data_IF_527601091087
#
_entry.id   IF_527601091087
#
_cell.length_a   1.000
_cell.length_b   1.000
_cell.length_c   1.000
_cell.angle_alpha   90.00
_cell.angle_beta   90.00
_cell.angle_gamma   90.00
#
_symmetry.space_group_name_H-M   'P 1'
#
loop_
_entity.id
_entity.type
_entity.pdbx_description
1 polymer ?
#
# COMPACT_ATOMS: atom_id res chain seq x y z
N UNK A 1 -2.91 -17.67 4.01
CA UNK A 1 -1.81 -16.41 3.48
C UNK A 1 -2.66 -15.62 3.09
N UNK A 2 -2.33 -14.18 3.64
CA UNK A 2 -3.01 -13.38 3.14
C UNK A 2 -2.59 -11.90 2.39
N UNK A 3 -2.97 -10.96 1.68
CA UNK A 3 -2.49 -9.80 1.01
C UNK A 3 -3.41 -8.75 1.34
N UNK A 4 -3.35 -7.29 2.10
CA UNK A 4 -4.03 -6.30 1.81
C UNK A 4 -3.46 -5.28 0.83
N UNK A 5 -4.18 -4.43 0.11
CA UNK A 5 -4.05 -3.76 -0.55
C UNK A 5 -4.86 -2.58 -0.30
N UNK A 6 -4.02 -1.71 0.34
CA UNK A 6 -4.58 -0.24 0.51
C UNK A 6 -4.44 1.11 -0.56
N UNK A 7 -5.57 1.61 -0.86
CA UNK A 7 -5.65 2.41 -1.85
C UNK A 7 -5.98 4.03 -1.10
N UNK A 8 -4.97 5.13 -1.37
CA UNK A 8 -4.81 6.28 -0.83
C UNK A 8 -5.65 7.40 -1.77
N UNK A 9 -6.37 6.74 -2.37
CA UNK A 9 -6.79 7.35 -3.06
C UNK A 9 -8.40 8.12 -2.84
N UNK A 10 -8.68 9.44 -2.81
CA UNK A 10 -9.73 9.94 -2.42
C UNK A 10 -11.07 9.81 -3.57
N UNK A 11 -10.81 9.30 -4.74
CA UNK A 11 -11.77 8.86 -5.43
C UNK A 11 -12.07 7.74 -5.52
N UNK A 12 -13.34 7.36 -5.45
CA UNK A 12 -13.65 5.60 -4.96
C UNK A 12 -13.68 4.93 -6.52
N UNK A 13 -13.46 3.69 -6.64
CA UNK A 13 -13.21 3.07 -8.50
C UNK A 13 -12.30 3.78 -9.11
N UNK A 14 -11.43 5.06 -8.58
CA UNK A 14 -10.40 6.16 -9.40
C UNK A 14 -9.41 4.69 -10.00
N UNK A 15 -8.58 5.37 -11.06
CA UNK A 15 -7.65 4.99 -11.55
C UNK A 15 -6.28 4.06 -10.56
N UNK A 16 -6.28 4.29 -9.18
CA UNK A 16 -5.37 4.37 -8.18
C UNK A 16 -6.16 2.62 -7.52
N UNK A 17 -7.68 2.36 -7.80
CA UNK A 17 -8.24 1.42 -7.09
C UNK A 17 -8.10 0.64 -7.91
N UNK A 18 -8.57 0.92 -9.34
CA UNK A 18 -8.14 -0.33 -10.57
C UNK A 18 -7.35 -0.66 -10.41
N UNK A 19 -5.90 -0.64 -10.81
CA UNK A 19 -4.51 -0.53 -10.51
C UNK A 19 -4.84 -1.64 -9.51
N UNK A 20 -4.88 -1.62 -8.44
CA UNK A 20 -4.60 -2.03 -7.39
C UNK A 20 -5.83 -3.64 -7.47
N UNK A 21 -7.08 -3.16 -7.39
CA UNK A 21 -7.80 -4.40 -8.01
C UNK A 21 -6.96 -5.57 -8.65
N UNK A 22 -6.04 -5.18 -10.05
CA UNK A 22 -5.59 -5.74 -10.95
C UNK A 22 -4.27 -6.34 -10.44
N UNK A 23 -3.90 -5.53 -9.51
CA UNK A 23 -2.95 -6.45 -8.81
C UNK A 23 -3.07 -7.38 -7.99
N UNK A 24 -4.29 -7.54 -6.86
CA UNK A 24 -5.00 -7.98 -6.31
C UNK A 24 -5.52 -9.41 -6.54
N UNK A 25 -6.26 -9.21 -8.03
CA UNK A 25 -6.66 -10.38 -8.52
C UNK A 25 -5.31 -11.00 -8.82
N UNK A 26 -4.44 -10.87 -9.79
CA UNK A 26 -3.10 -11.39 -9.90
C UNK A 26 -2.45 -12.91 -8.61
N UNK A 27 -2.75 -11.70 -7.68
CA UNK A 27 -1.87 -12.28 -6.15
C UNK A 27 -3.24 -13.29 -6.52
N UNK A 28 -4.63 -13.20 -5.73
CA UNK A 28 -5.49 -14.26 -5.65
C UNK A 28 -5.31 -15.44 -7.18
N UNK A 29 -5.43 -15.62 -8.30
CA UNK A 29 -4.75 -16.39 -8.86
C UNK A 29 -3.95 -17.11 -8.42
N UNK A 30 -2.86 -16.67 -7.68
CA UNK A 30 -2.08 -17.59 -6.78
C UNK A 30 -1.99 -17.82 -5.56
N UNK A 31 -3.53 -18.49 -5.32
CA UNK A 31 -4.17 -18.75 -4.11
C UNK A 31 -3.94 -18.40 -2.91
N UNK A 32 -3.55 -16.88 -2.76
CA UNK A 32 -3.68 -15.88 -1.51
C UNK A 32 -4.86 -15.49 -1.56
N UNK A 33 -5.57 -15.29 -0.17
CA UNK A 33 -6.50 -14.36 0.26
C UNK A 33 -6.05 -12.09 0.11
N UNK A 34 -7.01 -12.26 -0.58
CA UNK A 34 -6.67 -10.75 -1.00
C UNK A 34 -7.99 -9.76 -0.33
N UNK A 35 -7.57 -8.72 0.54
CA UNK A 35 -8.44 -7.70 0.56
C UNK A 35 -8.09 -6.38 -0.31
N UNK A 36 -9.03 -5.69 -0.21
CA UNK A 36 -8.84 -4.23 -0.72
C UNK A 36 -9.33 -3.33 -0.03
N UNK A 37 -8.76 -2.78 0.43
CA UNK A 37 -9.23 -1.55 1.42
C UNK A 37 -9.03 0.17 0.53
N UNK A 38 -10.26 0.44 0.62
CA UNK A 38 -9.77 1.92 0.08
C UNK A 38 -10.17 3.17 1.76
N UNK A 39 -9.66 4.02 1.08
CA UNK A 39 -9.41 5.32 2.26
C UNK A 39 -10.63 6.15 1.96
N UNK A 40 -10.70 6.14 0.80
CA UNK A 40 -12.13 7.25 0.25
C UNK A 40 -13.06 7.20 1.12
N UNK A 41 -13.29 8.29 1.68
CA UNK A 41 -14.49 8.45 2.59
C UNK A 41 -13.98 8.25 4.06
N UNK A 42 -13.27 7.87 4.49
CA UNK A 42 -12.52 7.63 5.71
C UNK A 42 -11.79 8.89 6.73
N UNK A 43 -11.95 8.99 7.68
CA UNK A 43 -11.61 9.98 8.83
C UNK A 43 -10.07 9.16 8.98
N UNK A 44 -8.87 10.10 8.47
CA UNK A 44 -7.79 9.33 9.08
C UNK A 44 -6.61 10.49 9.10
N UNK A 45 -6.48 10.75 10.40
CA UNK A 45 -5.86 12.38 11.01
C UNK A 45 -4.37 12.12 10.76
N UNK A 46 -3.93 13.21 10.89
CA UNK A 46 -2.14 12.85 10.79
C UNK A 46 -1.54 12.69 11.93
N UNK A 47 -0.85 12.43 12.24
CA UNK A 47 -0.05 12.10 13.93
C UNK A 47 0.50 13.41 14.34
N UNK A 48 -0.08 13.20 15.71
CA UNK A 48 0.47 14.69 16.64
C UNK A 48 1.45 14.43 17.77
N UNK A 49 2.31 13.02 17.46
CA UNK A 49 3.59 13.22 17.49
C UNK A 49 3.07 12.98 19.15
N UNK A 50 1.94 12.50 20.24
CA UNK A 50 1.58 12.08 21.51
C UNK A 50 2.14 11.17 21.85
N UNK A 51 3.16 10.17 21.23
CA UNK A 51 4.16 8.82 21.78
C UNK A 51 3.53 7.75 22.79
N UNK A 52 2.32 7.42 22.58
CA UNK A 52 1.34 7.14 23.19
C UNK A 52 1.76 5.18 23.17
N UNK A 53 2.02 4.79 21.35
CA UNK A 53 2.53 4.28 20.89
C UNK A 53 3.60 3.35 21.56
N UNK A 54 4.61 4.50 21.68
CA UNK A 54 6.12 3.86 22.15
C UNK A 54 5.81 2.77 23.27
N UNK A 55 4.10 3.10 24.14
CA UNK A 55 4.33 2.19 25.04
C UNK A 55 3.30 1.03 25.06
N UNK A 56 2.67 1.29 23.90
CA UNK A 56 1.31 0.66 23.90
C UNK A 56 0.52 0.45 22.45
N UNK A 57 -0.02 -0.68 21.94
CA UNK A 57 0.22 -0.95 20.21
C UNK A 57 -1.02 -0.92 20.12
N UNK A 58 -1.10 0.74 20.01
CA UNK A 58 -1.87 1.55 19.61
C UNK A 58 -1.99 3.03 19.15
N UNK A 59 -2.64 3.74 18.67
CA UNK A 59 -3.09 5.03 18.28
C UNK A 59 -4.45 5.85 19.10
N UNK A 60 -4.27 6.78 20.14
CA UNK A 60 -4.96 7.00 21.00
C UNK A 60 -6.10 8.31 20.05
N UNK A 61 -5.50 8.40 18.80
CA UNK A 61 -7.16 9.42 17.68
C UNK A 61 -7.82 8.57 17.48
N UNK A 62 -8.88 9.03 17.50
CA UNK A 62 -10.32 8.45 17.35
C UNK A 62 -10.54 8.46 16.03
N UNK A 63 -10.72 7.69 15.04
CA UNK A 63 -10.54 7.65 13.39
C UNK A 63 -10.80 6.52 13.14
N UNK A 64 -10.45 6.41 11.85
CA UNK A 64 -10.44 4.67 10.99
C UNK A 64 -9.42 3.90 10.98
N UNK A 65 -8.58 5.05 11.22
CA UNK A 65 -7.10 4.00 11.28
C UNK A 65 -6.95 2.81 12.08
N UNK A 66 -7.26 2.67 13.15
CA UNK A 66 -7.28 1.88 13.80
C UNK A 66 -7.30 0.34 13.31
N UNK A 67 -8.84 0.37 13.06
CA UNK A 67 -8.81 -1.40 12.67
C UNK A 67 -8.69 -1.18 11.44
N UNK A 68 -7.98 -0.67 10.32
CA UNK A 68 -6.94 -0.69 9.40
C UNK A 68 -5.48 -1.18 9.67
N UNK A 69 -5.25 -0.48 10.33
CA UNK A 69 -3.70 -0.97 11.78
C UNK A 69 -3.83 -2.45 11.76
N UNK A 70 -4.57 -3.15 12.49
CA UNK A 70 -5.25 -4.49 13.05
C UNK A 70 -5.15 -4.92 11.31
N UNK A 71 -5.55 -5.02 10.40
CA UNK A 71 -6.03 -5.89 9.20
C UNK A 71 -4.41 -6.17 8.63
N UNK A 72 -3.61 -4.63 8.92
CA UNK A 72 -2.35 -4.73 8.31
C UNK A 72 -1.40 -5.71 9.19
N UNK A 73 -1.82 -5.89 10.24
CA UNK A 73 -0.74 -6.63 11.75
C UNK A 73 -1.14 -7.73 11.15
N UNK A 74 -2.45 -8.48 10.62
CA UNK A 74 -2.98 -9.78 10.46
C UNK A 74 -2.01 -10.42 8.74
N UNK A 75 -2.16 -9.24 7.86
CA UNK A 75 -1.75 -9.31 6.95
C UNK A 75 -0.14 -10.18 6.78
N UNK A 76 -0.07 -11.02 5.46
CA UNK A 76 1.50 -11.06 5.37
C UNK A 76 1.80 -10.79 4.46
N UNK A 77 1.26 -9.54 3.62
CA UNK A 77 1.38 -8.65 2.71
C UNK A 77 0.69 -7.49 2.70
N UNK A 78 1.35 -6.20 2.13
CA UNK A 78 1.11 -4.80 2.45
C UNK A 78 1.49 -4.30 1.32
N UNK A 79 0.43 -4.11 0.66
CA UNK A 79 0.71 -3.41 -0.43
C UNK A 79 -0.30 -1.85 -0.54
N UNK A 80 0.36 -0.63 -0.85
CA UNK A 80 0.43 0.63 -0.67
C UNK A 80 -0.30 1.55 -1.95
N UNK A 81 -0.81 1.85 -2.47
CA UNK A 81 -1.71 2.07 -3.45
C UNK A 81 -1.49 3.60 -3.60
N UNK A 82 -1.04 4.93 -4.27
CA UNK A 82 -1.58 6.05 -4.26
C UNK A 82 -1.46 7.05 -5.91
N UNK A 83 -1.95 7.89 -5.51
CA UNK A 83 -2.19 8.49 -6.86
C UNK A 83 -1.16 9.70 -6.76
N UNK A 84 -0.53 10.32 -7.87
CA UNK A 84 0.54 11.22 -7.50
C UNK A 84 -0.20 12.49 -7.33
N UNK A 85 0.05 13.32 -6.44
CA UNK A 85 -0.51 14.35 -6.01
C UNK A 85 0.27 15.52 -5.29
N UNK A 86 0.89 16.63 -6.41
CA UNK A 86 2.11 17.35 -6.20
C UNK A 86 3.21 16.95 -6.25
N UNK A 87 3.41 15.74 -7.20
CA UNK A 87 4.95 15.13 -7.12
C UNK A 87 5.15 13.81 -5.65
N UNK A 88 3.92 13.72 -5.10
CA UNK A 88 4.02 13.00 -4.04
C UNK A 88 2.84 12.02 -3.32
N UNK A 89 2.71 11.07 -2.69
CA UNK A 89 1.66 10.67 -2.28
C UNK A 89 0.30 11.65 -1.56
N UNK A 90 -0.87 11.22 -1.57
CA UNK A 90 -1.81 11.75 -1.23
C UNK A 90 -1.62 11.80 0.61
N UNK A 91 -2.12 12.91 1.07
CA UNK A 91 -2.10 12.97 2.56
C UNK A 91 -2.56 11.99 3.53
N UNK A 92 -3.79 11.80 2.78
CA UNK A 92 -4.40 10.52 3.10
C UNK A 92 -3.99 9.22 3.39
N UNK A 93 -2.74 8.40 2.45
CA UNK A 93 -2.03 7.05 2.81
C UNK A 93 -1.15 7.95 3.61
N UNK A 94 -0.64 9.34 3.34
CA UNK A 94 0.56 9.72 4.77
C UNK A 94 0.54 9.62 5.84
N UNK A 95 -0.92 9.99 6.09
CA UNK A 95 -1.08 9.68 7.67
C UNK A 95 -1.20 8.26 8.02
N UNK A 96 -1.82 7.74 7.78
CA UNK A 96 -2.19 5.86 7.91
C UNK A 96 -0.25 5.72 7.54
N UNK A 97 0.83 6.17 6.86
CA UNK A 97 2.04 5.44 7.00
C UNK A 97 2.83 6.00 8.22
N UNK A 98 2.36 6.92 8.87
CA UNK A 98 2.97 7.43 9.67
C UNK A 98 2.54 6.89 10.84
N UNK A 99 1.65 7.01 11.00
CA UNK A 99 0.64 6.46 12.29
C UNK A 99 0.80 5.13 12.36
N UNK A 100 0.69 4.53 11.48
CA UNK A 100 0.88 2.55 11.47
C UNK A 100 2.31 2.38 11.69
N UNK A 101 3.05 2.99 10.56
CA UNK A 101 4.59 2.90 11.03
C UNK A 101 5.12 2.94 12.37
N UNK A 102 4.75 4.25 13.08
CA UNK A 102 5.06 4.06 14.38
C UNK A 102 4.60 3.44 15.81
N UNK A 103 3.45 2.77 15.49
CA UNK A 103 2.81 2.03 15.91
C UNK A 103 3.61 0.54 16.16
N UNK A 104 4.16 0.34 14.23
CA UNK A 104 4.87 -0.70 13.88
C UNK A 104 6.14 -0.76 14.90
N UNK A 105 6.95 0.22 14.67
CA UNK A 105 8.18 0.35 14.82
C UNK A 105 8.48 -0.03 16.27
N UNK A 106 7.97 0.79 17.21
CA UNK A 106 8.04 1.02 18.53
C UNK A 106 7.99 -0.15 19.15
N UNK A 107 9.14 -0.77 18.95
CA UNK A 107 9.58 -1.83 19.83
C UNK A 107 9.02 -3.48 19.57
N UNK A 108 8.04 -2.91 18.83
CA UNK A 108 7.30 -4.45 18.23
C UNK A 108 7.61 -4.97 16.87
N UNK A 109 7.95 -4.30 15.88
CA UNK A 109 8.26 -4.72 14.57
C UNK A 109 7.46 -5.42 13.84
N UNK A 110 6.16 -5.13 14.32
CA UNK A 110 4.84 -5.68 13.49
C UNK A 110 4.75 -6.21 12.18
N UNK A 111 5.36 -5.15 11.42
CA UNK A 111 5.53 -5.44 10.27
C UNK A 111 7.02 -6.10 9.41
N UNK A 112 7.56 -6.33 10.44
CA UNK A 112 9.33 -7.18 10.16
C UNK A 112 8.84 -8.27 9.20
N UNK A 113 9.62 -8.62 8.15
CA UNK A 113 9.86 -9.57 7.64
C UNK A 113 8.61 -9.90 6.89
N UNK A 114 7.49 -8.97 7.12
CA UNK A 114 6.16 -9.35 5.68
C UNK A 114 6.63 -8.40 4.52
N UNK A 115 5.78 -8.90 3.54
CA UNK A 115 6.30 -8.48 2.19
C UNK A 115 5.35 -7.07 1.55
N UNK A 116 6.26 -6.81 1.51
CA UNK A 116 5.91 -4.65 1.26
C UNK A 116 5.70 -4.50 -0.44
N UNK A 117 4.91 -3.55 -1.27
CA UNK A 117 4.89 -2.79 -1.94
C UNK A 117 4.18 -1.14 -2.33
N UNK A 118 4.60 -1.14 -3.53
CA UNK A 118 3.84 0.02 -3.92
C UNK A 118 3.31 0.08 -5.00
N UNK A 119 2.64 0.88 -5.72
CA UNK A 119 1.78 1.01 -6.75
C UNK A 119 0.99 2.42 -7.19
N UNK A 120 1.91 3.26 -8.13
CA UNK A 120 1.50 4.57 -8.30
C UNK A 120 0.96 5.08 -9.18
N UNK A 121 -0.45 5.82 -9.69
CA UNK A 121 -1.03 6.05 -10.96
C UNK A 121 -0.87 7.75 -11.05
N UNK A 122 0.08 8.05 -12.05
CA UNK A 122 0.36 9.36 -12.40
C UNK A 122 -0.75 9.91 -13.53
N UNK A 123 -0.89 11.18 -13.21
CA UNK A 123 -0.96 11.94 -14.88
C UNK A 123 -0.21 11.61 -15.62
N UNK A 124 1.14 12.18 -15.31
CA UNK A 124 2.00 12.58 -16.14
C UNK A 124 3.59 12.32 -15.76
N UNK A 125 3.80 12.84 -14.80
CA UNK A 125 4.84 12.93 -14.11
C UNK A 125 4.66 12.67 -12.61
N UNK A 126 6.06 12.61 -11.80
CA UNK A 126 6.44 12.60 -10.36
C UNK A 126 5.75 10.92 -9.29
N UNK A 127 5.52 10.26 -10.49
CA UNK A 127 5.77 8.61 -10.17
C UNK A 127 6.85 7.92 -9.67
N UNK A 128 7.97 8.51 -10.26
CA UNK A 128 9.36 8.21 -9.49
C UNK A 128 9.59 8.19 -7.45
N UNK A 129 9.31 10.02 -7.26
CA UNK A 129 9.45 10.00 -6.47
C UNK A 129 7.92 9.11 -5.00
N UNK A 130 7.04 9.34 -6.11
CA UNK A 130 6.20 8.64 -4.89
C UNK A 130 6.05 7.03 -4.91
N UNK A 131 6.70 6.35 -5.90
CA UNK A 131 7.37 5.16 -5.82
C UNK A 131 8.18 4.46 -4.67
N UNK A 132 9.39 5.67 -4.48
CA UNK A 132 10.68 5.96 -3.87
C UNK A 132 9.60 6.25 -2.27
N UNK A 133 8.90 7.17 -2.19
CA UNK A 133 8.29 7.73 -0.58
C UNK A 133 7.45 6.46 0.00
N UNK A 134 6.68 5.79 -0.88
CA UNK A 134 6.29 4.56 -0.48
C UNK A 134 6.77 3.64 0.08
N UNK A 135 8.03 3.04 -0.83
CA UNK A 135 9.11 2.59 -0.67
C UNK A 135 9.93 2.37 0.26
N UNK A 136 10.37 3.48 0.50
CA UNK A 136 11.18 3.67 1.69
C UNK A 136 10.48 3.27 3.13
N UNK A 137 9.55 4.00 3.01
CA UNK A 137 8.58 3.09 4.13
C UNK A 137 8.16 1.80 4.70
N UNK A 138 8.28 0.95 3.37
CA UNK A 138 8.43 -0.25 3.90
C UNK A 138 9.93 -0.74 4.34
N UNK A 139 11.01 -0.32 3.56
CA UNK A 139 12.43 -0.68 4.02
C UNK A 139 12.71 -0.50 5.53
N UNK A 140 12.32 0.78 5.73
CA UNK A 140 12.54 1.28 7.11
C UNK A 140 11.85 0.79 8.11
N UNK A 141 10.79 -0.59 7.76
CA UNK A 141 10.09 -1.35 8.35
C UNK A 141 10.37 -2.71 8.72
N UNK A 142 11.62 -3.11 8.01
CA UNK A 142 12.42 -3.68 7.44
C UNK A 142 11.17 -5.43 7.05
N UNK A 143 10.50 -4.56 5.86
CA UNK A 143 10.11 -5.66 5.09
C UNK A 143 10.32 -5.87 3.69
N UNK A 144 9.58 -6.78 3.26
CA UNK A 144 10.94 -7.83 2.28
C UNK A 144 9.89 -7.21 0.97
N UNK A 145 10.51 -6.29 -0.25
CA UNK A 145 9.89 -5.88 -1.36
C UNK A 145 10.06 -6.34 -2.36
N UNK A 146 9.24 -6.98 -3.31
CA UNK A 146 9.55 -7.45 -4.55
C UNK A 146 9.97 -6.33 -5.55
N UNK A 147 10.44 -7.06 -6.45
CA UNK A 147 10.12 -5.79 -7.92
C UNK A 147 9.05 -6.93 -8.90
N UNK A 148 9.69 -6.20 -9.91
CA UNK A 148 8.74 -6.73 -10.89
C UNK A 148 9.63 -6.19 -12.63
N UNK A 149 8.72 -6.01 -13.53
CA UNK A 149 9.69 -5.94 -14.74
C UNK A 149 9.90 -4.82 -15.19
N UNK A 150 9.23 -3.27 -14.36
CA UNK A 150 9.63 -2.12 -14.38
C UNK A 150 8.97 -1.75 -13.24
N UNK A 151 9.26 -0.18 -12.73
CA UNK A 151 8.51 0.40 -11.44
C UNK A 151 6.80 0.36 -11.51
N UNK A 152 6.16 -0.36 -10.34
CA UNK A 152 4.76 -0.46 -10.54
C UNK A 152 4.26 0.86 -10.31
N UNK A 153 4.59 1.01 -11.60
CA UNK A 153 3.93 2.82 -12.36
C UNK A 153 2.90 2.75 -13.08
N UNK A 154 1.29 3.27 -13.11
CA UNK A 154 0.86 3.10 -14.70
C UNK A 154 0.25 4.98 -15.00
N UNK A 155 -0.42 5.38 -15.66
CA UNK A 155 -0.51 6.62 -15.98
C UNK A 155 -2.33 6.39 -16.58
N UNK A 156 -2.85 7.27 -15.79
CA UNK A 156 -4.23 7.62 -16.17
C UNK A 156 -4.49 8.79 -15.51
N UNK A 157 -5.59 9.91 -16.07
CA UNK A 157 -6.12 10.99 -15.84
C UNK A 157 -7.79 10.87 -15.49
N UNK A 158 -8.49 10.40 -16.15
CA UNK A 158 -9.72 10.26 -15.90
C UNK A 158 -9.63 8.74 -15.82
N UNK A 159 -11.30 8.86 -14.95
CA UNK A 159 -11.44 7.58 -14.32
C UNK A 159 -11.74 6.07 -15.53
N UNK A 160 -10.65 5.35 -15.56
CA UNK A 160 -10.76 4.58 -16.44
C UNK A 160 -9.52 4.12 -17.42
N UNK A 161 -8.84 5.28 -17.52
CA UNK A 161 -7.84 5.83 -18.49
C UNK A 161 -6.88 4.71 -17.95
N UNK A 162 -6.63 4.44 -16.40
CA UNK A 162 -5.35 3.64 -16.11
C UNK A 162 -5.45 2.11 -16.74
N UNK A 163 -6.66 1.52 -17.45
CA UNK A 163 -6.82 0.19 -18.23
C UNK A 163 -6.52 0.23 -19.46
N UNK A 164 -5.76 1.58 -20.12
CA UNK A 164 -5.53 1.60 -21.11
C UNK A 164 -3.90 1.69 -21.44
N UNK A 165 -3.54 1.60 -20.36
CA UNK A 165 -1.64 1.88 -20.06
C UNK A 165 -1.58 0.17 -20.29
N UNK A 166 -1.27 -0.46 -21.09
CA UNK A 166 -1.12 -1.42 -21.45
C UNK A 166 0.22 -2.29 -20.75
N UNK A 167 1.18 -1.30 -20.72
CA UNK A 167 2.49 -1.75 -19.90
C UNK A 167 2.73 -1.36 -18.57
N UNK A 168 1.73 -0.37 -17.48
CA UNK A 168 1.60 -0.49 -16.35
C UNK A 168 0.93 -1.56 -15.74
N UNK A 169 -0.40 -2.16 -16.51
CA UNK A 169 -1.03 -2.82 -16.38
C UNK A 169 -0.28 -4.44 -16.18
N UNK A 170 0.93 -4.24 -17.18
CA UNK A 170 0.93 -6.01 -17.62
C UNK A 170 2.37 -5.85 -16.12
N UNK A 171 3.38 -4.81 -15.70
CA UNK A 171 3.75 -4.99 -14.92
C UNK A 171 3.57 -4.60 -13.29
N UNK A 172 2.20 -4.19 -12.90
CA UNK A 172 1.70 -4.48 -11.64
C UNK A 172 1.00 -6.10 -11.60
N UNK A 173 0.27 -6.80 -13.14
CA UNK A 173 0.19 -7.84 -12.55
C UNK A 173 1.09 -8.87 -12.45
N UNK A 174 2.52 -8.17 -12.81
CA UNK A 174 3.65 -9.51 -12.93
C UNK A 174 4.12 -9.27 -11.06
N UNK A 175 4.09 -8.01 -10.85
CA UNK A 175 4.33 -8.02 -9.88
C UNK A 175 3.36 -8.41 -8.38
N UNK A 176 2.18 -8.99 -8.57
CA UNK A 176 1.12 -9.24 -7.90
C UNK A 176 1.59 -10.93 -7.61
N UNK A 177 2.20 -11.11 -9.01
CA UNK A 177 2.83 -12.70 -8.81
C UNK A 177 3.81 -12.79 -7.86
N UNK A 178 4.97 -11.73 -7.61
CA UNK A 178 6.02 -12.10 -7.37
C UNK A 178 5.85 -11.61 -5.82
N UNK A 179 4.85 -10.87 -5.75
CA UNK A 179 4.19 -10.66 -4.05
C UNK A 179 3.76 -12.31 -3.58
N UNK A 180 2.80 -13.02 -4.70
CA UNK A 180 2.44 -13.88 -4.07
C UNK A 180 3.26 -14.71 -3.94
N UNK A 181 4.58 -15.13 -4.83
CA UNK A 181 5.54 -16.23 -4.93
C UNK A 181 6.88 -15.97 -3.30
N UNK A 182 7.02 -14.58 -3.37
CA UNK A 182 7.53 -14.31 -2.30
C UNK A 182 7.17 -14.43 -0.47
N UNK A 183 5.73 -14.01 -0.21
CA UNK A 183 4.61 -14.62 0.39
C UNK A 183 4.46 -15.92 0.97
N UNK A 184 4.58 -16.86 -0.53
CA UNK A 184 4.78 -18.17 -0.28
C UNK A 184 5.87 -18.93 0.52
N UNK A 185 7.25 -18.07 -0.19
CA UNK A 185 8.62 -18.87 0.37
C UNK A 185 9.15 -17.92 1.78
N UNK A 186 8.41 -17.11 2.00
CA UNK A 186 8.59 -16.56 3.80
C UNK A 186 7.88 -17.51 4.39
N UNK A 187 6.45 -17.98 4.57
CA UNK A 187 5.08 -18.59 5.20
C UNK A 187 5.19 -20.15 4.76
N UNK A 188 5.92 -20.43 3.73
CA UNK A 188 5.53 -22.02 3.74
C UNK A 188 7.22 -22.87 3.85
#
# INVERSE_FOLDING_TARGET
MKVIGIVGSPRKGGNTEILTAHTMKAIAEEGLETELISLAGLDIKPCNACRVCDKEERCPIKDDLFPIYLKMREADGIILASPVYYGSATALIKALMERAGHISHSGRETFKGKVGGSLVVARRAGQNFTVAQLTFWFQILDMVVPGSTYWNIAFGREKGDVSKDEEGMRTVWNFGKNVALVVKKLKG
#
